data_IF_637448620074
#
_entry.id   IF_637448620074
#
_cell.length_a   1.000
_cell.length_b   1.000
_cell.length_c   1.000
_cell.angle_alpha   90.00
_cell.angle_beta   90.00
_cell.angle_gamma   90.00
#
_symmetry.space_group_name_H-M   'P 1'
#
loop_
_entity.id
_entity.type
_entity.pdbx_description
1 polymer ?
#
# COMPACT_ATOMS: atom_id res chain seq x y z
N UNK A 1 6.37 -6.70 4.10
CA UNK A 1 5.09 -6.77 4.99
C UNK A 1 4.13 -5.84 3.46
N UNK A 2 4.38 -4.92 3.08
CA UNK A 2 3.57 -4.38 2.11
C UNK A 2 3.80 -4.76 0.58
N UNK A 3 4.51 -3.07 -0.11
CA UNK A 3 5.87 -3.39 -1.31
C UNK A 3 6.69 -2.64 -1.08
N UNK A 4 7.39 -2.58 -2.36
CA UNK A 4 8.69 -2.92 -2.67
C UNK A 4 9.09 -1.20 -3.18
N UNK A 5 9.82 -0.47 -2.61
CA UNK A 5 9.39 1.02 -3.13
C UNK A 5 10.87 1.46 -3.61
N UNK A 6 11.14 0.23 -4.37
CA UNK A 6 12.65 0.86 -5.14
C UNK A 6 12.11 0.10 -6.79
N UNK A 7 10.98 -0.22 -7.16
CA UNK A 7 10.31 -0.60 -8.55
C UNK A 7 9.61 0.40 -8.52
N UNK A 8 10.05 0.89 -10.54
CA UNK A 8 9.66 1.65 -10.51
C UNK A 8 8.57 1.46 -11.93
N UNK A 9 7.10 1.58 -11.58
CA UNK A 9 6.05 1.60 -12.46
C UNK A 9 5.75 -0.42 -12.62
N UNK A 10 5.72 -0.76 -11.64
CA UNK A 10 5.74 -2.29 -11.22
C UNK A 10 5.57 -2.81 -9.64
N UNK A 11 4.84 -3.56 -9.43
CA UNK A 11 4.85 -4.49 -8.14
C UNK A 11 5.26 -5.62 -8.28
N UNK A 12 5.66 -6.92 -7.85
CA UNK A 12 5.98 -7.73 -8.27
C UNK A 12 5.51 -8.58 -9.36
N UNK A 13 4.66 -9.23 -9.78
CA UNK A 13 4.18 -9.78 -11.48
C UNK A 13 3.47 -8.73 -12.18
N UNK A 14 3.32 -7.81 -11.23
CA UNK A 14 2.13 -6.39 -12.11
C UNK A 14 2.84 -4.95 -12.49
N UNK A 15 2.78 -4.57 -14.08
CA UNK A 15 3.72 -4.03 -14.64
C UNK A 15 2.75 -2.91 -14.93
N UNK A 16 2.83 -1.38 -14.92
CA UNK A 16 2.64 -0.24 -15.70
C UNK A 16 2.20 0.50 -14.83
N UNK A 17 2.31 1.77 -15.23
CA UNK A 17 2.20 3.70 -14.29
C UNK A 17 1.51 3.26 -13.29
N UNK A 18 -0.05 2.04 -13.49
CA UNK A 18 -1.02 2.26 -12.48
C UNK A 18 -0.70 1.42 -11.12
N UNK A 19 0.59 1.05 -11.74
CA UNK A 19 1.31 -0.05 -10.28
C UNK A 19 2.73 1.04 -9.82
N UNK A 20 2.67 2.07 -9.77
CA UNK A 20 3.88 2.47 -9.38
C UNK A 20 3.58 2.78 -7.78
N UNK A 21 5.01 3.14 -7.08
CA UNK A 21 4.74 3.52 -5.63
C UNK A 21 4.63 5.23 -5.52
N UNK A 22 4.00 5.70 -4.56
CA UNK A 22 3.42 7.25 -4.56
C UNK A 22 2.71 7.21 -3.06
N UNK A 23 2.87 8.24 -2.93
CA UNK A 23 1.91 8.83 -1.38
C UNK A 23 1.34 10.08 -2.05
N UNK A 24 0.08 9.71 -1.79
CA UNK A 24 -0.72 11.59 -1.58
C UNK A 24 -1.05 12.15 -0.44
N UNK A 25 0.04 13.00 -0.67
CA UNK A 25 0.04 14.10 0.53
C UNK A 25 -1.26 15.08 1.22
N UNK A 26 -2.12 14.51 1.77
CA UNK A 26 -3.31 15.32 2.22
C UNK A 26 -3.07 16.81 3.00
N UNK A 27 -2.39 17.42 3.00
CA UNK A 27 -1.27 18.39 3.69
C UNK A 27 0.28 18.63 3.81
N UNK A 28 0.34 19.59 3.42
CA UNK A 28 1.92 20.12 3.86
C UNK A 28 2.70 19.66 4.66
N UNK A 29 2.01 19.09 5.97
CA UNK A 29 2.33 18.31 7.63
C UNK A 29 3.03 16.92 6.75
N UNK A 30 2.04 16.62 6.03
CA UNK A 30 1.97 14.91 5.65
C UNK A 30 3.04 15.05 4.68
N UNK A 31 3.14 16.02 4.03
CA UNK A 31 4.24 15.94 2.40
C UNK A 31 5.66 16.16 3.47
N UNK A 32 5.78 16.93 4.62
CA UNK A 32 7.09 17.23 4.98
C UNK A 32 7.60 16.09 5.54
N UNK A 33 6.25 15.49 6.25
CA UNK A 33 7.08 13.61 6.95
C UNK A 33 7.67 12.80 5.82
N UNK A 34 6.72 12.38 4.91
CA UNK A 34 7.08 11.13 3.91
C UNK A 34 8.40 11.93 3.04
N UNK A 35 8.62 13.51 3.24
CA UNK A 35 9.82 13.61 2.56
C UNK A 35 11.35 13.20 3.45
N UNK A 36 10.58 13.66 4.72
CA UNK A 36 12.31 13.28 5.82
C UNK A 36 12.11 12.03 6.14
N UNK A 37 11.43 11.32 5.76
CA UNK A 37 10.89 9.73 6.18
C UNK A 37 12.10 8.93 5.08
N UNK A 38 11.53 9.54 3.63
CA UNK A 38 12.58 8.89 2.54
C UNK A 38 13.64 9.19 2.52
N UNK A 39 14.45 10.40 2.58
CA UNK A 39 15.43 10.38 2.68
C UNK A 39 16.29 9.98 4.15
N UNK A 40 15.84 9.77 5.17
CA UNK A 40 16.39 9.33 6.14
C UNK A 40 16.64 7.45 5.69
N UNK A 41 15.53 6.79 5.02
CA UNK A 41 15.74 5.57 4.63
C UNK A 41 17.24 5.49 3.57
N UNK A 42 16.84 6.85 2.42
CA UNK A 42 17.64 6.73 1.43
C UNK A 42 19.40 6.71 2.14
N UNK A 43 19.55 8.07 3.01
CA UNK A 43 20.61 7.66 3.80
C UNK A 43 21.23 6.67 4.65
N UNK A 44 20.41 5.93 5.52
CA UNK A 44 20.49 4.83 5.84
C UNK A 44 20.81 3.38 5.20
N UNK A 45 20.50 3.82 4.17
CA UNK A 45 20.76 2.45 2.46
C UNK A 45 20.00 1.58 3.09
N UNK A 46 18.66 1.66 4.02
CA UNK A 46 17.55 0.45 4.10
C UNK A 46 17.80 -0.20 2.52
N UNK A 47 17.03 0.19 1.87
CA UNK A 47 17.23 -0.45 0.28
C UNK A 47 18.70 -0.56 -0.50
N UNK A 48 18.52 -1.83 -1.08
CA UNK A 48 19.61 -1.78 -2.17
C UNK A 48 19.57 -0.74 -3.56
N UNK A 49 18.74 -0.18 -3.66
CA UNK A 49 18.71 0.41 -4.81
C UNK A 49 17.73 1.75 -4.12
N UNK A 50 17.76 2.99 -4.82
CA UNK A 50 16.96 4.20 -4.63
C UNK A 50 15.56 3.65 -4.78
N UNK A 51 15.33 4.63 -3.35
CA UNK A 51 13.38 4.60 -3.53
C UNK A 51 12.87 5.64 -4.64
N UNK A 52 12.19 5.16 -5.34
CA UNK A 52 11.41 5.69 -6.70
C UNK A 52 10.00 6.23 -6.11
N UNK A 53 9.66 5.94 -4.94
CA UNK A 53 7.97 6.55 -4.60
C UNK A 53 8.05 7.93 -4.66
N UNK A 54 6.85 8.24 -5.49
CA UNK A 54 6.38 9.51 -6.07
C UNK A 54 5.92 10.51 -4.52
N UNK A 55 6.33 11.77 -4.45
CA UNK A 55 5.16 12.56 -3.30
C UNK A 55 4.12 13.54 -4.25
N UNK A 56 2.84 13.06 -4.39
CA UNK A 56 1.92 13.57 -5.15
C UNK A 56 0.98 14.57 -3.83
N UNK A 57 0.32 15.89 -4.79
CA UNK A 57 -0.43 16.68 -3.70
C UNK A 57 -1.51 17.01 -4.40
N UNK A 58 -2.63 17.44 -4.21
CA UNK A 58 -3.94 18.02 -4.84
C UNK A 58 -4.93 17.20 -6.00
N UNK A 59 -4.20 16.17 -5.97
CA UNK A 59 -4.70 14.66 -6.75
C UNK A 59 -6.52 14.95 -6.80
N UNK A 60 -7.29 14.28 -7.43
CA UNK A 60 -8.65 13.44 -7.17
C UNK A 60 -8.29 12.19 -7.10
N UNK A 61 -9.04 11.69 -5.70
CA UNK A 61 -9.15 10.05 -5.75
C UNK A 61 -10.89 9.92 -6.62
N UNK A 62 -10.61 9.32 -7.48
CA UNK A 62 -11.54 8.43 -7.52
C UNK A 62 -11.92 6.98 -7.53
N UNK A 63 -12.88 6.55 -6.71
CA UNK A 63 -13.42 5.60 -5.90
C UNK A 63 -13.41 4.30 -7.55
N UNK A 64 -12.85 3.45 -7.38
CA UNK A 64 -13.12 2.18 -7.88
C UNK A 64 -14.34 1.37 -7.99
N UNK A 65 -14.76 0.74 -8.90
CA UNK A 65 -16.33 0.29 -8.57
C UNK A 65 -16.63 -0.48 -7.48
N UNK A 66 -18.01 -1.22 -7.07
CA UNK A 66 -18.15 -1.71 -5.98
C UNK A 66 -17.53 -3.34 -6.21
N UNK A 67 -17.65 -3.48 -7.17
CA UNK A 67 -16.82 -5.40 -7.34
C UNK A 67 -14.99 -5.19 -6.71
N UNK A 68 -14.92 -3.88 -6.83
CA UNK A 68 -13.25 -3.76 -6.24
C UNK A 68 -13.11 -3.52 -4.60
N UNK A 69 -14.21 -2.79 -4.42
CA UNK A 69 -14.04 -2.79 -3.06
C UNK A 69 -13.73 -3.69 -1.93
N UNK A 70 -13.28 -4.09 -0.86
CA UNK A 70 -13.47 -5.33 0.14
C UNK A 70 -13.04 -6.90 -0.31
N UNK A 71 -12.24 -6.59 -2.03
CA UNK A 71 -11.94 -7.60 -2.74
C UNK A 71 -11.18 -9.00 -2.15
N UNK A 72 -10.51 -8.53 -1.17
CA UNK A 72 -9.72 -9.54 -0.50
C UNK A 72 -10.59 -11.08 0.55
N UNK A 73 -11.35 -9.74 1.25
CA UNK A 73 -12.82 -10.63 1.83
C UNK A 73 -13.67 -11.26 1.50
N UNK A 74 -13.71 -10.72 0.04
CA UNK A 74 -15.06 -11.43 -0.49
C UNK A 74 -14.49 -12.52 -1.31
N UNK A 75 -13.27 -12.94 -1.80
CA UNK A 75 -12.53 -13.44 -2.44
C UNK A 75 -11.33 -14.20 -1.73
N UNK A 76 -11.32 -14.40 -0.91
CA UNK A 76 -10.17 -15.19 -0.18
C UNK A 76 -9.38 -16.47 -1.16
N UNK A 77 -9.89 -17.01 -1.63
CA UNK A 77 -9.51 -18.24 -2.47
C UNK A 77 -9.00 -17.98 -3.54
N UNK A 78 -9.11 -16.64 -4.43
CA UNK A 78 -8.96 -16.50 -5.84
C UNK A 78 -7.18 -16.40 -5.80
N UNK A 79 -6.94 -17.36 -6.55
CA UNK A 79 -5.25 -17.62 -6.89
C UNK A 79 -4.67 -16.67 -6.95
N UNK A 80 -5.10 -14.99 -7.39
CA UNK A 80 -3.82 -14.14 -6.41
C UNK A 80 -3.84 -13.47 -5.42
N UNK A 81 -4.93 -13.57 -4.78
CA UNK A 81 -4.88 -13.24 -3.31
C UNK A 81 -4.43 -14.04 -2.58
N UNK A 82 -4.30 -15.79 -3.03
CA UNK A 82 -3.60 -16.81 -2.35
C UNK A 82 -2.16 -16.47 -2.00
N UNK A 83 -1.43 -16.21 -3.40
CA UNK A 83 -0.10 -16.22 -4.08
C UNK A 83 0.74 -14.86 -3.55
N UNK A 84 -0.53 -13.80 -4.38
CA UNK A 84 0.50 -12.56 -3.52
C UNK A 84 -0.14 -11.41 -2.29
N UNK A 85 -1.22 -11.74 -1.68
CA UNK A 85 -1.57 -10.78 -0.71
C UNK A 85 -1.22 -11.64 0.92
N UNK A 86 -2.06 -12.95 0.76
CA UNK A 86 -1.86 -13.22 1.94
C UNK A 86 -0.06 -13.25 2.81
N UNK A 87 0.40 -13.73 1.98
CA UNK A 87 1.98 -13.76 2.67
C UNK A 87 1.92 -12.76 3.46
N UNK A 88 1.83 -11.31 2.74
CA UNK A 88 1.32 -9.80 3.22
C UNK A 88 0.88 -9.70 4.37
N UNK A 89 -0.32 -10.51 4.41
CA UNK A 89 -1.31 -10.27 5.05
C UNK A 89 -0.37 -11.16 6.54
N UNK A 90 -0.01 -12.80 6.65
CA UNK A 90 1.00 -12.87 7.33
C UNK A 90 2.13 -12.55 7.63
N UNK A 91 2.49 -11.87 7.47
CA UNK A 91 3.90 -10.86 7.35
C UNK A 91 3.90 -10.04 8.58
N UNK A 92 2.29 -9.20 8.23
CA UNK A 92 1.94 -7.91 9.04
C UNK A 92 1.77 -8.57 10.23
N UNK A 93 0.75 -9.66 10.28
CA UNK A 93 1.01 -10.38 11.89
C UNK A 93 2.27 -10.91 12.57
N UNK A 94 3.20 -11.51 12.01
CA UNK A 94 4.48 -11.91 12.81
C UNK A 94 5.06 -10.82 12.64
N UNK A 95 5.54 -9.59 12.38
CA UNK A 95 6.27 -9.29 12.37
C UNK A 95 5.96 -7.72 13.11
N UNK A 96 4.19 -7.25 13.28
CA UNK A 96 3.73 -6.27 13.76
C UNK A 96 2.68 -6.77 14.40
N UNK A 97 2.63 -7.65 15.46
CA UNK A 97 1.44 -7.94 16.40
C UNK A 97 0.19 -7.36 17.45
N UNK A 98 1.12 -6.33 17.36
CA UNK A 98 0.52 -5.29 18.47
C UNK A 98 0.04 -4.48 17.71
N UNK A 99 -0.20 -4.00 16.59
CA UNK A 99 -0.49 -3.41 15.61
C UNK A 99 -1.74 -4.16 14.59
N UNK A 100 -1.52 -5.49 14.29
CA UNK A 100 -2.44 -5.91 13.71
C UNK A 100 -3.91 -6.51 14.31
N UNK A 101 -5.06 -6.12 13.43
CA UNK A 101 -6.23 -6.83 13.86
C UNK A 101 -6.90 -7.87 12.96
N UNK A 102 -7.32 -8.76 14.02
CA UNK A 102 -7.94 -9.73 12.69
C UNK A 102 -9.28 -9.66 12.37
N UNK A 103 -9.83 -8.02 12.83
CA UNK A 103 -11.24 -7.59 12.23
C UNK A 103 -10.69 -6.85 11.16
N UNK A 104 -10.92 -6.63 9.51
CA UNK A 104 -10.55 -6.01 8.83
C UNK A 104 -11.41 -4.81 8.70
N UNK A 105 -11.37 -3.88 8.23
CA UNK A 105 -11.94 -2.31 7.93
C UNK A 105 -12.69 -2.64 6.82
N UNK A 106 -13.73 -2.37 6.54
CA UNK A 106 -14.57 -2.55 5.52
C UNK A 106 -15.04 -1.34 4.78
N UNK A 107 -15.06 -1.74 3.39
CA UNK A 107 -15.68 -0.04 2.49
C UNK A 107 -17.33 -0.09 2.83
N UNK A 108 -17.70 -1.23 1.89
CA UNK A 108 -19.03 -2.16 2.31
C UNK A 108 -19.79 -1.85 3.49
N UNK A 109 -18.80 -1.82 4.52
CA UNK A 109 -19.58 -2.27 5.67
C UNK A 109 -19.76 -0.64 6.17
N UNK A 110 -19.26 0.46 6.20
CA UNK A 110 -18.71 1.84 6.26
C UNK A 110 -20.26 2.74 5.36
N UNK A 111 -20.16 2.56 4.68
CA UNK A 111 -21.18 3.56 3.38
C UNK A 111 -22.82 2.59 3.57
N UNK A 112 -23.32 2.01 4.62
CA UNK A 112 -24.32 1.73 4.87
C UNK A 112 -24.98 2.09 6.49
N UNK A 113 -24.04 3.35 6.73
CA UNK A 113 -24.37 3.99 8.13
C UNK A 113 -24.91 5.97 7.66
#
# INVERSE_FOLDING_TARGET
VAHNPTQLNYQGPDHGTQYRSTIFAGNDQQKKVAESYIAQLDKAKVFSQPIVTTLETGKTFYPAEDYHQDFLTLNPTYPYIVYNDLPKVANLKTLFPKLYSEKPVLVLASSKS
#
